data_IF_547528453113
#
_entry.id   IF_547528453113
#
_cell.length_a   1.000
_cell.length_b   1.000
_cell.length_c   1.000
_cell.angle_alpha   90.00
_cell.angle_beta   90.00
_cell.angle_gamma   90.00
#
_symmetry.space_group_name_H-M   'P 1'
#
loop_
_entity.id
_entity.type
_entity.pdbx_description
1 polymer ?
#
# COMPACT_ATOMS: atom_id res chain seq x y z
N UNK A 1 16.67 21.61 1.73
CA UNK A 1 16.40 20.33 0.87
C UNK A 1 15.17 20.33 0.38
N UNK A 2 15.23 20.37 -1.26
CA UNK A 2 14.11 20.01 -1.94
C UNK A 2 13.86 18.46 -1.45
N UNK A 3 12.42 18.47 -1.25
CA UNK A 3 11.72 17.41 -1.21
C UNK A 3 11.33 16.92 -2.45
N UNK A 4 11.60 15.50 -2.94
CA UNK A 4 11.09 15.44 -4.00
C UNK A 4 9.27 15.33 -4.20
N UNK A 5 9.13 16.23 -5.28
CA UNK A 5 7.37 16.05 -5.52
C UNK A 5 7.06 15.10 -6.86
N UNK A 6 6.11 13.75 -6.50
CA UNK A 6 5.45 13.33 -7.38
C UNK A 6 4.18 13.99 -7.79
N UNK A 7 4.52 14.49 -9.05
CA UNK A 7 3.51 15.36 -9.86
C UNK A 7 2.44 13.95 -10.32
N UNK A 8 1.39 13.67 -9.84
CA UNK A 8 0.51 13.06 -10.15
C UNK A 8 -1.07 13.84 -11.40
N UNK A 9 -0.92 12.93 -12.67
CA UNK A 9 -1.53 13.12 -13.52
C UNK A 9 -1.16 14.09 -14.75
N UNK A 10 0.52 14.59 -14.52
CA UNK A 10 1.35 15.55 -15.06
C UNK A 10 1.33 15.50 -16.58
N UNK A 11 1.14 16.12 -17.51
CA UNK A 11 1.16 16.65 -19.13
C UNK A 11 1.77 14.75 -19.90
N UNK A 12 3.53 15.08 -18.95
CA UNK A 12 4.14 13.65 -19.09
C UNK A 12 3.79 12.23 -18.86
N UNK A 13 3.00 12.46 -17.90
CA UNK A 13 2.34 11.08 -17.03
C UNK A 13 2.00 10.08 -17.87
N UNK A 14 0.86 10.52 -19.22
CA UNK A 14 0.19 10.03 -20.25
C UNK A 14 1.07 9.08 -20.68
N UNK A 15 2.36 9.50 -21.73
CA UNK A 15 2.65 8.80 -22.60
C UNK A 15 4.21 8.42 -21.23
N UNK A 16 4.35 8.53 -20.24
CA UNK A 16 4.88 7.58 -19.46
C UNK A 16 4.14 6.13 -19.03
N UNK A 17 3.25 6.19 -18.85
CA UNK A 17 1.91 5.46 -18.65
C UNK A 17 1.10 4.65 -19.79
N UNK A 18 1.28 5.28 -21.03
CA UNK A 18 1.51 4.46 -22.32
C UNK A 18 2.42 3.42 -22.25
N UNK A 19 3.73 3.53 -22.22
CA UNK A 19 4.71 2.48 -22.35
C UNK A 19 4.88 1.76 -21.31
N UNK A 20 4.37 1.50 -20.09
CA UNK A 20 4.06 0.38 -19.06
C UNK A 20 3.45 -0.46 -19.53
N UNK A 21 3.62 -1.74 -19.09
CA UNK A 21 2.94 -2.93 -19.42
C UNK A 21 1.73 -2.99 -19.07
N UNK A 22 0.86 -3.11 -19.91
CA UNK A 22 -1.06 -3.35 -19.89
C UNK A 22 -1.79 -4.22 -19.06
N UNK A 23 -0.20 -5.17 -18.43
CA UNK A 23 -0.84 -6.58 -18.16
C UNK A 23 -0.63 -6.40 -16.65
N UNK A 24 -1.46 -6.46 -15.85
CA UNK A 24 -1.19 -6.66 -14.07
C UNK A 24 0.02 -7.92 -14.16
N UNK A 25 1.00 -8.05 -13.42
CA UNK A 25 2.11 -8.72 -13.41
C UNK A 25 1.03 -10.29 -12.13
N UNK A 26 1.75 -11.09 -12.55
CA UNK A 26 1.43 -12.33 -11.69
C UNK A 26 2.28 -12.44 -10.17
N UNK A 27 1.34 -11.67 -9.64
CA UNK A 27 1.96 -11.80 -8.03
C UNK A 27 3.29 -13.21 -7.55
N UNK A 28 2.22 -14.35 -7.83
CA UNK A 28 2.73 -15.59 -7.27
C UNK A 28 4.19 -15.60 -8.32
N UNK A 29 4.33 -15.05 -10.04
CA UNK A 29 5.52 -15.37 -10.25
C UNK A 29 6.64 -14.31 -8.91
N UNK A 30 6.23 -13.24 -9.04
CA UNK A 30 7.14 -12.43 -8.39
C UNK A 30 7.17 -12.91 -6.43
N UNK A 31 6.53 -13.93 -6.18
CA UNK A 31 6.78 -14.52 -5.38
C UNK A 31 6.17 -13.79 -4.10
N UNK A 32 5.02 -13.12 -4.70
CA UNK A 32 4.46 -12.00 -3.78
C UNK A 32 3.12 -12.87 -2.99
N UNK A 33 3.13 -13.18 -1.54
CA UNK A 33 1.71 -13.66 -1.38
C UNK A 33 1.61 -12.27 -0.61
N UNK A 34 -0.38 -12.78 0.41
CA UNK A 34 -0.88 -12.03 1.16
C UNK A 34 -0.30 -11.25 2.59
N UNK A 35 0.44 -12.45 2.98
CA UNK A 35 1.33 -12.46 4.13
C UNK A 35 2.50 -11.05 4.25
N UNK A 36 2.74 -10.78 2.83
CA UNK A 36 3.78 -9.48 2.81
C UNK A 36 3.16 -8.36 3.52
N UNK A 37 4.20 -7.47 3.87
CA UNK A 37 3.76 -6.20 4.75
C UNK A 37 3.30 -5.24 3.87
N UNK A 38 1.64 -4.63 3.96
CA UNK A 38 1.20 -3.85 3.45
C UNK A 38 1.58 -2.31 3.75
N UNK A 39 1.99 -2.04 5.15
CA UNK A 39 2.14 -0.87 5.93
C UNK A 39 2.25 -1.18 7.18
N UNK A 40 3.05 -0.53 7.93
CA UNK A 40 3.51 0.20 9.33
C UNK A 40 3.44 1.50 9.80
N UNK A 41 2.13 1.01 10.97
CA UNK A 41 1.78 2.39 11.76
C UNK A 41 2.30 2.46 12.79
N UNK A 42 2.84 3.55 13.58
CA UNK A 42 3.60 3.68 14.75
C UNK A 42 2.62 4.48 15.82
N UNK A 43 2.76 3.74 17.06
CA UNK A 43 1.65 4.23 18.18
C UNK A 43 2.41 4.58 18.94
N UNK A 44 2.31 5.74 19.94
CA UNK A 44 2.87 6.07 21.14
C UNK A 44 2.60 4.66 22.18
N UNK A 45 3.96 4.48 22.14
CA UNK A 45 4.47 3.83 23.62
C UNK A 45 4.56 3.96 25.06
N UNK A 46 3.73 3.45 25.72
CA UNK A 46 4.13 3.61 26.97
C UNK A 46 5.34 3.83 27.92
N UNK A 47 6.32 3.41 27.42
CA UNK A 47 7.71 3.39 27.45
C UNK A 47 8.48 4.82 27.12
N UNK A 48 7.99 5.78 26.53
CA UNK A 48 8.11 6.71 25.66
C UNK A 48 8.62 6.11 24.02
N UNK A 49 8.83 5.26 23.74
CA UNK A 49 9.02 4.77 22.12
C UNK A 49 8.28 4.27 21.37
N UNK A 50 8.03 4.76 20.31
CA UNK A 50 6.57 4.13 19.44
C UNK A 50 7.35 3.08 19.23
N UNK A 51 5.81 2.67 19.20
CA UNK A 51 6.25 0.97 18.76
C UNK A 51 5.08 0.60 16.99
N UNK A 52 6.09 0.12 16.32
CA UNK A 52 5.48 0.13 14.72
C UNK A 52 4.70 -1.79 14.82
N UNK A 53 3.22 -0.81 14.41
CA UNK A 53 2.10 -2.23 14.50
C UNK A 53 2.31 -2.77 13.05
N UNK A 54 2.70 -4.03 12.82
CA UNK A 54 3.09 -4.48 11.10
C UNK A 54 1.87 -5.13 10.80
N UNK A 55 1.26 -4.29 9.44
CA UNK A 55 -0.07 -4.68 8.86
C UNK A 55 0.29 -5.48 7.79
N UNK A 56 -0.29 -7.06 6.98
CA UNK A 56 0.05 -7.56 5.97
C UNK A 56 -1.51 -7.12 5.33
N UNK A 57 -0.89 -7.31 3.98
CA UNK A 57 -2.34 -7.21 2.76
C UNK A 57 -3.27 -7.92 3.84
N UNK A 58 -3.61 -9.14 3.99
CA UNK A 58 -4.56 -9.79 4.17
C UNK A 58 -5.41 -9.68 5.66
N UNK A 59 -4.48 -8.86 6.50
CA UNK A 59 -5.32 -8.35 7.71
C UNK A 59 -5.97 -6.77 7.05
N UNK A 60 -5.80 -5.97 6.26
CA UNK A 60 -6.61 -5.17 5.33
C UNK A 60 -8.04 -5.88 4.61
N UNK A 61 -7.74 -6.77 3.81
CA UNK A 61 -8.31 -7.31 3.27
C UNK A 61 -9.55 -8.10 4.53
N UNK A 62 -9.38 -8.54 5.51
CA UNK A 62 -9.92 -8.98 6.88
C UNK A 62 -10.96 -7.69 6.96
N UNK A 63 -10.88 -6.69 7.45
CA UNK A 63 -11.05 -5.36 8.13
C UNK A 63 -12.36 -5.08 6.68
N UNK A 64 -11.74 -4.92 5.88
CA UNK A 64 -12.61 -4.51 4.28
C UNK A 64 -14.23 -5.56 4.68
N UNK A 65 -13.53 -6.76 4.58
CA UNK A 65 -14.72 -8.00 4.59
C UNK A 65 -15.50 -8.00 5.69
N UNK A 66 -14.96 -7.74 7.15
CA UNK A 66 -15.67 -7.54 8.16
C UNK A 66 -16.61 -6.60 8.58
N UNK A 67 -15.94 -5.10 8.19
CA UNK A 67 -16.76 -3.61 7.87
C UNK A 67 -17.80 -4.05 6.83
N UNK A 68 -18.10 -4.70 5.78
CA UNK A 68 -18.56 -4.36 4.35
C UNK A 68 -20.06 -4.00 5.20
N UNK A 69 -20.67 -4.59 5.86
CA UNK A 69 -22.41 -4.57 6.03
C UNK A 69 -22.15 -3.10 6.83
N UNK A 70 -21.31 -2.38 7.57
CA UNK A 70 -21.36 -1.45 7.90
C UNK A 70 -21.32 0.36 7.35
N UNK A 71 -20.40 0.22 5.94
CA UNK A 71 -20.18 0.98 5.73
C UNK A 71 -20.29 0.89 3.93
N UNK A 72 -21.70 -0.12 3.92
CA UNK A 72 -22.11 0.13 2.45
C UNK A 72 -23.46 1.13 2.29
#
# INVERSE_FOLDING_TARGET
LARPVLLLDGEEDGAAMARQASHKPDPAQLGLTARHLAYVIYTSGSTGMPKGVMVQHENVLRLFAATQDRFH
#
